data_IF_320537729241
#
_entry.id   IF_320537729241
#
_cell.length_a   1.000
_cell.length_b   1.000
_cell.length_c   1.000
_cell.angle_alpha   90.00
_cell.angle_beta   90.00
_cell.angle_gamma   90.00
#
_symmetry.space_group_name_H-M   'P 1'
#
loop_
_entity.id
_entity.type
_entity.pdbx_description
1 polymer ?
#
# COMPACT_ATOMS: atom_id res chain seq x y z
N UNK A 1 0.21 25.74 -6.85
CA UNK A 1 0.89 24.73 -7.19
C UNK A 1 1.25 22.89 -6.82
N UNK A 2 0.81 22.21 -6.80
CA UNK A 2 1.07 20.89 -6.38
C UNK A 2 2.67 20.50 -5.88
N UNK A 3 3.47 20.56 -4.76
CA UNK A 3 4.70 19.92 -4.59
C UNK A 3 4.22 18.95 -3.93
N UNK A 4 5.53 17.72 -4.73
CA UNK A 4 5.81 16.05 -3.99
C UNK A 4 7.25 16.46 -2.87
N UNK A 5 7.19 15.52 -1.74
CA UNK A 5 8.12 15.11 -1.42
C UNK A 5 9.07 13.94 -1.67
N UNK A 6 10.22 14.00 -2.53
CA UNK A 6 10.56 12.83 -2.62
C UNK A 6 11.01 11.60 -1.29
N UNK A 7 9.94 10.74 -1.54
CA UNK A 7 10.48 9.67 0.00
C UNK A 7 11.49 9.08 0.30
N UNK A 8 12.37 9.55 -0.77
CA UNK A 8 14.13 8.79 -0.46
C UNK A 8 14.93 10.27 0.29
N UNK A 9 14.89 11.36 -0.30
CA UNK A 9 15.40 12.42 -0.24
C UNK A 9 14.97 13.62 0.61
N UNK A 10 13.60 13.79 0.78
CA UNK A 10 12.65 14.64 1.61
C UNK A 10 12.51 16.03 0.52
N UNK A 11 13.55 16.47 -0.26
CA UNK A 11 13.35 17.50 -1.95
C UNK A 11 12.11 17.43 -2.39
N UNK A 12 11.70 18.75 -2.06
CA UNK A 12 10.42 19.13 -2.45
C UNK A 12 10.57 19.31 -4.17
N UNK A 13 9.73 18.80 -5.02
CA UNK A 13 9.92 18.79 -6.47
C UNK A 13 8.71 19.10 -6.92
N UNK A 14 8.30 19.55 -8.09
CA UNK A 14 7.27 19.79 -9.08
C UNK A 14 6.81 18.84 -9.99
N UNK A 15 6.00 17.89 -10.24
CA UNK A 15 5.87 16.66 -11.07
C UNK A 15 5.90 17.19 -12.39
N UNK A 16 5.11 18.39 -12.60
CA UNK A 16 5.13 18.74 -13.98
C UNK A 16 5.86 19.21 -14.61
N UNK A 17 6.89 19.39 -13.70
CA UNK A 17 8.16 20.26 -14.64
C UNK A 17 8.96 18.81 -14.78
N UNK A 18 9.02 17.84 -13.82
CA UNK A 18 10.51 17.52 -13.36
C UNK A 18 9.65 15.92 -12.87
N UNK A 19 10.14 15.01 -13.57
CA UNK A 19 9.48 13.78 -13.42
C UNK A 19 10.14 12.70 -12.43
N UNK A 20 11.15 13.26 -12.39
CA UNK A 20 12.09 12.68 -10.89
C UNK A 20 12.93 13.72 -10.76
N UNK A 21 13.17 13.00 -9.06
CA UNK A 21 13.71 14.07 -8.10
C UNK A 21 14.91 14.56 -8.36
N UNK A 22 15.12 16.24 -8.34
CA UNK A 22 16.28 16.26 -8.73
C UNK A 22 17.46 16.15 -8.17
N UNK A 23 17.53 15.80 -7.08
CA UNK A 23 18.55 15.46 -6.24
C UNK A 23 19.14 13.99 -5.66
N UNK A 24 18.11 13.45 -6.36
CA UNK A 24 18.47 11.70 -6.22
C UNK A 24 18.13 10.90 -7.01
N UNK A 25 17.09 11.53 -8.30
CA UNK A 25 17.18 11.18 -9.19
C UNK A 25 16.03 9.96 -9.34
N UNK A 26 15.04 9.98 -8.17
CA UNK A 26 14.42 8.44 -8.08
C UNK A 26 12.57 9.30 -8.85
N UNK A 27 12.09 8.46 -9.22
CA UNK A 27 11.25 8.90 -10.40
C UNK A 27 9.95 9.20 -9.59
N UNK A 28 9.07 10.19 -9.49
CA UNK A 28 7.78 10.72 -9.14
C UNK A 28 6.88 8.78 -9.24
N UNK A 29 5.81 8.74 -8.47
CA UNK A 29 5.04 7.56 -7.93
C UNK A 29 6.21 6.01 -8.39
N UNK A 30 7.74 6.00 -8.30
CA UNK A 30 8.17 4.77 -8.32
C UNK A 30 7.80 3.93 -7.45
N UNK A 31 7.70 2.43 -6.90
CA UNK A 31 6.85 2.04 -6.20
C UNK A 31 7.69 2.10 -4.98
N UNK A 32 7.15 2.09 -3.74
CA UNK A 32 8.15 2.13 -2.67
C UNK A 32 7.84 0.95 -2.24
N UNK A 33 8.80 -0.23 -2.03
CA UNK A 33 8.97 -0.99 -1.08
C UNK A 33 8.27 -0.88 0.94
N UNK A 34 7.18 -1.23 1.00
CA UNK A 34 6.85 -0.67 2.05
C UNK A 34 7.51 -2.27 3.62
N UNK A 35 8.04 -2.36 3.05
CA UNK A 35 8.63 -4.07 4.15
C UNK A 35 9.47 -3.26 5.49
N UNK A 36 10.20 -2.37 5.13
CA UNK A 36 10.46 -1.89 6.74
C UNK A 36 9.31 -1.06 7.30
N UNK A 37 8.37 -0.55 6.97
CA UNK A 37 6.93 0.21 7.44
C UNK A 37 6.12 -0.85 8.13
N UNK A 38 6.48 -2.41 7.36
CA UNK A 38 5.44 -3.29 7.70
C UNK A 38 6.38 -3.56 8.99
N UNK A 39 7.32 -4.20 8.88
CA UNK A 39 8.27 -4.40 9.93
C UNK A 39 7.97 -3.54 11.47
N UNK A 40 8.37 -2.28 11.36
CA UNK A 40 8.44 -1.51 11.94
C UNK A 40 6.48 -1.63 12.71
N UNK A 41 5.95 -1.38 11.65
CA UNK A 41 4.69 -1.11 12.80
C UNK A 41 4.18 -2.75 13.50
N UNK A 42 4.22 -3.80 12.87
CA UNK A 42 4.10 -5.10 13.49
C UNK A 42 4.99 -5.19 14.94
N UNK A 43 6.15 -4.25 14.62
CA UNK A 43 7.14 -4.59 16.20
C UNK A 43 6.64 -3.49 17.24
N UNK A 44 5.68 -2.10 16.68
CA UNK A 44 5.18 -1.65 17.32
C UNK A 44 3.75 -1.97 18.30
N UNK A 45 3.14 -2.91 17.23
CA UNK A 45 2.02 -3.68 17.64
C UNK A 45 2.58 -4.46 18.55
N UNK A 46 3.23 -5.48 18.30
CA UNK A 46 3.90 -6.66 19.35
C UNK A 46 4.00 -5.86 20.72
N UNK A 47 5.09 -4.99 21.03
CA UNK A 47 5.43 -3.87 21.93
C UNK A 47 4.02 -3.19 22.97
N UNK A 48 3.10 -3.15 22.05
CA UNK A 48 1.48 -2.83 22.34
C UNK A 48 0.63 -3.23 23.62
N UNK A 49 0.93 -4.38 22.66
CA UNK A 49 0.27 -5.92 22.88
C UNK A 49 0.57 -6.14 24.35
N UNK A 50 1.91 -6.42 24.59
CA UNK A 50 2.88 -7.21 25.75
C UNK A 50 2.56 -5.90 26.72
N UNK A 51 1.61 -4.48 26.88
CA UNK A 51 1.35 -3.78 27.36
C UNK A 51 0.13 -3.62 27.91
N UNK A 52 -0.85 -4.21 27.23
CA UNK A 52 -2.07 -4.08 27.26
C UNK A 52 -2.98 -4.88 28.36
N UNK A 53 -3.44 -4.32 28.77
CA UNK A 53 -4.89 -4.94 29.92
C UNK A 53 -5.63 -6.23 29.18
N UNK A 54 -6.30 -7.36 29.92
CA UNK A 54 -7.09 -7.84 29.29
C UNK A 54 -8.45 -6.92 28.65
N UNK A 55 -9.04 -6.02 29.60
CA UNK A 55 -10.23 -5.11 29.11
C UNK A 55 -9.73 -4.72 27.39
N UNK A 56 -8.72 -3.68 27.81
CA UNK A 56 -8.12 -3.23 26.47
C UNK A 56 -8.24 -4.39 25.19
N UNK A 57 -7.71 -5.95 25.38
CA UNK A 57 -7.62 -6.74 24.75
C UNK A 57 -8.88 -6.61 23.85
N UNK A 58 -10.01 -7.20 24.70
CA UNK A 58 -11.63 -7.46 24.48
C UNK A 58 -12.00 -6.62 24.08
N UNK A 59 -11.55 -5.11 24.35
CA UNK A 59 -12.19 -3.71 23.11
C UNK A 59 -11.74 -3.87 21.73
N UNK A 60 -10.28 -4.11 21.62
CA UNK A 60 -9.82 -4.00 20.21
C UNK A 60 -9.94 -5.55 19.13
N UNK A 61 -10.62 -6.10 20.02
CA UNK A 61 -10.81 -7.45 19.64
C UNK A 61 -12.57 -6.90 18.48
N UNK A 62 -13.17 -5.98 19.64
CA UNK A 62 -14.68 -5.80 19.12
C UNK A 62 -14.50 -5.00 18.14
N UNK A 63 -13.66 -3.85 17.82
CA UNK A 63 -13.47 -2.93 17.01
C UNK A 63 -12.63 -3.61 15.94
N UNK A 64 -11.96 -4.90 15.73
CA UNK A 64 -11.46 -5.52 14.65
C UNK A 64 -12.66 -6.44 13.84
N UNK A 65 -13.64 -6.92 14.78
CA UNK A 65 -15.03 -7.58 14.82
C UNK A 65 -15.91 -6.83 13.88
N UNK A 66 -15.76 -5.77 14.61
CA UNK A 66 -16.58 -4.51 13.68
C UNK A 66 -16.43 -4.07 12.70
N UNK A 67 -15.08 -3.75 11.75
CA UNK A 67 -14.45 -3.52 11.06
C UNK A 67 -14.26 -4.62 9.92
N UNK A 68 -13.87 -6.07 10.04
CA UNK A 68 -14.52 -7.02 9.14
C UNK A 68 -15.67 -7.57 8.87
N UNK A 69 -16.93 -6.80 9.56
CA UNK A 69 -17.74 -7.31 8.81
C UNK A 69 -18.34 -5.87 8.12
N UNK A 70 -17.73 -4.71 8.54
CA UNK A 70 -17.80 -3.54 7.61
C UNK A 70 -16.91 -3.61 5.99
N UNK A 71 -16.11 -4.55 6.28
CA UNK A 71 -15.07 -4.59 5.30
C UNK A 71 -15.69 -5.66 3.88
N UNK A 72 -16.48 -4.69 3.26
CA UNK A 72 -16.95 -4.95 1.77
C UNK A 72 -15.63 -5.30 1.36
N UNK A 73 -15.54 -6.86 0.66
CA UNK A 73 -14.42 -6.95 -0.36
C UNK A 73 -15.85 -7.07 -1.74
N UNK A 74 -15.51 -6.08 -2.47
CA UNK A 74 -16.17 -6.55 -3.54
C UNK A 74 -16.28 -8.10 -4.27
N UNK A 75 -17.59 -8.95 -3.85
CA UNK A 75 -17.96 -10.27 -4.94
C UNK A 75 -16.68 -10.37 -5.31
N UNK A 76 -15.94 -11.72 -5.84
CA UNK A 76 -15.58 -12.13 -6.94
C UNK A 76 -16.50 -12.12 -8.39
N UNK A 77 -17.81 -12.30 -7.89
CA UNK A 77 -18.83 -12.04 -8.98
C UNK A 77 -18.98 -10.74 -9.86
N UNK A 78 -18.64 -9.63 -8.55
CA UNK A 78 -19.01 -8.16 -9.05
C UNK A 78 -17.79 -7.95 -10.32
N UNK A 79 -16.80 -8.85 -9.46
CA UNK A 79 -14.98 -8.10 -10.85
C UNK A 79 -15.54 -8.82 -11.78
N UNK A 80 -16.57 -9.76 -12.59
CA UNK A 80 -16.65 -10.24 -13.85
C UNK A 80 -17.59 -9.16 -14.15
N UNK A 81 -18.35 -8.74 -14.17
CA UNK A 81 -19.59 -7.73 -14.80
C UNK A 81 -18.84 -6.48 -14.99
N UNK A 82 -17.56 -6.02 -14.17
CA UNK A 82 -16.70 -4.59 -14.28
C UNK A 82 -16.08 -4.82 -15.09
N UNK A 83 -15.87 -4.60 -16.13
CA UNK A 83 -15.08 -4.76 -17.14
C UNK A 83 -13.79 -5.86 -17.89
N UNK A 84 -14.26 -6.54 -19.12
CA UNK A 84 -12.93 -7.22 -19.63
C UNK A 84 -11.50 -6.56 -19.80
N UNK A 85 -11.42 -5.19 -19.30
CA UNK A 85 -9.89 -4.28 -19.08
C UNK A 85 -9.17 -4.83 -18.19
N UNK A 86 -9.91 -5.02 -17.01
CA UNK A 86 -9.58 -5.35 -15.93
C UNK A 86 -9.33 -6.92 -15.55
N UNK A 87 -9.42 -7.73 -16.04
CA UNK A 87 -9.16 -9.45 -16.27
C UNK A 87 -7.73 -9.24 -17.44
N UNK A 88 -8.01 -8.32 -18.34
CA UNK A 88 -6.74 -8.01 -19.56
C UNK A 88 -5.59 -7.60 -18.49
N UNK A 89 -5.63 -6.07 -17.52
CA UNK A 89 -4.68 -5.62 -16.80
C UNK A 89 -4.28 -6.89 -15.71
N UNK A 90 -4.53 -7.63 -15.08
CA UNK A 90 -4.40 -8.39 -14.05
C UNK A 90 -3.48 -9.93 -14.80
N UNK A 91 -4.06 -10.11 -15.77
CA UNK A 91 -3.39 -11.21 -16.81
C UNK A 91 -2.34 -10.64 -17.33
N UNK A 92 -2.05 -9.67 -17.86
CA UNK A 92 -0.59 -9.08 -17.80
C UNK A 92 0.35 -8.57 -17.00
N UNK A 93 -0.51 -8.49 -15.94
CA UNK A 93 0.72 -8.19 -14.50
C UNK A 93 1.35 -9.81 -13.76
N UNK A 94 0.53 -11.13 -14.26
CA UNK A 94 0.93 -12.29 -13.95
C UNK A 94 1.57 -12.92 -14.76
N UNK A 95 1.42 -12.68 -16.03
CA UNK A 95 2.55 -12.80 -16.88
C UNK A 95 4.31 -13.18 -16.62
N UNK A 96 4.69 -14.20 -16.87
CA UNK A 96 5.97 -14.39 -16.35
C UNK A 96 6.60 -12.74 -17.39
N UNK A 97 7.90 -12.18 -16.90
CA UNK A 97 8.46 -11.14 -18.36
C UNK A 97 9.15 -11.95 -18.86
N UNK A 98 9.17 -11.12 -20.10
CA UNK A 98 10.05 -11.64 -21.33
C UNK A 98 11.22 -12.06 -21.03
N UNK A 99 11.93 -12.88 -21.52
CA UNK A 99 13.13 -13.34 -21.26
C UNK A 99 13.69 -12.18 -22.66
N UNK A 100 14.60 -11.28 -22.16
CA UNK A 100 15.19 -10.53 -23.31
C UNK A 100 16.49 -11.10 -23.50
N UNK A 101 16.80 -11.87 -24.64
CA UNK A 101 17.95 -12.98 -25.44
C UNK A 101 18.31 -11.87 -26.37
#
# INVERSE_FOLDING_TARGET
MSYLHCPTCQCAYNVANQAACPRCGVRAGAPLDPTEDVIAAAEQLARAVGRATPVQLAQAQAELAMRDANRALPAPDALRTTAPSLLRAVRAALAPAPKIS
#
